data_IF_077776750463
#
_entry.id   IF_077776750463
#
_cell.length_a   1.000
_cell.length_b   1.000
_cell.length_c   1.000
_cell.angle_alpha   90.00
_cell.angle_beta   90.00
_cell.angle_gamma   90.00
#
_symmetry.space_group_name_H-M   'P 1'
#
loop_
_entity.id
_entity.type
_entity.pdbx_description
1 polymer ?
#
# COMPACT_ATOMS: atom_id res chain seq x y z
N UNK A 1 8.61 -18.67 6.54
CA UNK A 1 9.47 -17.58 5.74
C UNK A 1 9.58 -17.28 4.42
N UNK A 2 10.42 -16.18 4.11
CA UNK A 2 10.55 -16.21 2.60
C UNK A 2 11.21 -16.91 2.13
N UNK A 3 10.80 -17.05 0.80
CA UNK A 3 12.06 -18.18 0.00
C UNK A 3 13.23 -17.01 -0.30
N UNK A 4 14.26 -17.33 -0.06
CA UNK A 4 15.91 -16.95 -1.13
C UNK A 4 15.74 -16.44 -2.22
N UNK A 5 15.00 -16.74 -3.57
CA UNK A 5 14.96 -16.10 -4.64
C UNK A 5 14.08 -15.14 -4.66
N UNK A 6 13.14 -14.66 -3.41
CA UNK A 6 12.12 -13.93 -3.78
C UNK A 6 12.90 -12.76 -2.53
N UNK A 7 13.32 -12.97 -2.08
CA UNK A 7 14.22 -12.07 -0.57
C UNK A 7 15.10 -11.49 -1.84
N UNK A 8 16.48 -11.91 -2.78
CA UNK A 8 16.97 -11.51 -3.47
C UNK A 8 16.81 -10.88 -5.06
N UNK A 9 14.99 -10.99 -5.52
CA UNK A 9 14.45 -10.55 -6.42
C UNK A 9 13.98 -9.28 -5.64
N UNK A 10 13.30 -8.98 -4.15
CA UNK A 10 12.69 -7.93 -3.91
C UNK A 10 13.59 -6.81 -3.64
N UNK A 11 14.91 -7.19 -2.82
CA UNK A 11 16.26 -6.14 -2.01
C UNK A 11 16.11 -5.28 -2.83
N UNK A 12 16.30 -5.29 -4.51
CA UNK A 12 16.88 -4.15 -5.30
C UNK A 12 15.77 -3.11 -5.27
N UNK A 13 14.25 -3.60 -5.52
CA UNK A 13 13.17 -2.96 -5.49
C UNK A 13 13.23 -1.76 -4.11
N UNK A 14 13.34 -2.74 -3.49
CA UNK A 14 13.21 -2.11 -1.68
C UNK A 14 14.44 -1.41 -1.49
N UNK A 15 15.59 -1.52 -1.92
CA UNK A 15 16.56 -0.72 -1.87
C UNK A 15 16.34 0.83 -2.55
N UNK A 16 16.20 0.92 -3.60
CA UNK A 16 15.64 1.64 -4.36
C UNK A 16 14.42 2.79 -3.54
N UNK A 17 13.60 2.18 -3.40
CA UNK A 17 12.01 2.60 -2.73
C UNK A 17 12.64 3.56 -1.44
N UNK A 18 13.40 2.83 -0.76
CA UNK A 18 14.18 3.31 0.57
C UNK A 18 14.73 4.64 0.43
N UNK A 19 15.50 5.13 -0.38
CA UNK A 19 16.40 5.87 -0.55
C UNK A 19 15.04 7.57 -0.69
N UNK A 20 14.09 7.15 -1.26
CA UNK A 20 12.96 8.31 -0.49
C UNK A 20 11.93 7.95 0.60
N UNK A 21 12.33 7.53 1.33
CA UNK A 21 11.33 7.06 2.64
C UNK A 21 12.20 8.07 3.64
N UNK A 22 13.38 8.68 3.45
CA UNK A 22 14.02 9.85 4.04
C UNK A 22 13.16 10.70 4.10
N UNK A 23 12.37 11.22 2.84
CA UNK A 23 11.79 12.54 2.52
C UNK A 23 10.36 12.36 2.13
N UNK A 24 9.88 10.75 2.06
CA UNK A 24 8.28 10.69 1.89
C UNK A 24 7.57 10.48 3.66
N UNK A 25 6.21 11.29 3.83
CA UNK A 25 5.40 11.41 4.61
C UNK A 25 4.89 9.83 4.94
N UNK A 26 4.65 9.07 3.84
CA UNK A 26 4.96 7.59 4.37
C UNK A 26 4.55 6.48 2.78
N UNK A 27 5.26 5.28 3.25
CA UNK A 27 5.46 4.33 2.51
C UNK A 27 4.71 3.49 2.32
N UNK A 28 3.44 3.45 1.74
CA UNK A 28 2.16 2.53 1.59
C UNK A 28 2.61 1.26 0.87
N UNK A 29 2.26 -0.06 1.00
CA UNK A 29 2.37 -1.20 0.29
C UNK A 29 0.97 -1.84 0.37
N UNK A 30 0.43 -2.11 -0.55
CA UNK A 30 -0.52 -3.27 -1.66
C UNK A 30 -0.42 -3.70 -2.48
N UNK A 31 -1.52 -4.42 -3.05
CA UNK A 31 -0.90 -5.95 -3.88
C UNK A 31 -0.97 -7.13 -3.06
N UNK A 32 -1.33 -7.75 -3.68
CA UNK A 32 -1.22 -9.55 -3.40
C UNK A 32 0.02 -9.71 -2.65
N UNK A 33 1.28 -9.26 -3.40
CA UNK A 33 2.95 -9.35 -2.78
C UNK A 33 3.03 -9.03 -1.08
N UNK A 34 2.06 -7.72 -0.73
CA UNK A 34 1.85 -7.52 0.37
C UNK A 34 1.69 -8.94 1.38
N UNK A 35 0.93 -9.60 1.18
CA UNK A 35 -0.11 -10.87 2.07
C UNK A 35 1.04 -11.58 2.22
N UNK A 36 2.11 -11.81 1.30
CA UNK A 36 2.76 -13.10 1.57
C UNK A 36 3.87 -13.39 2.58
N UNK A 37 4.18 -14.23 3.17
CA UNK A 37 4.10 -14.60 4.73
C UNK A 37 5.84 -14.15 5.29
N UNK A 38 5.64 -13.25 6.11
CA UNK A 38 6.93 -12.46 6.30
C UNK A 38 7.46 -10.92 5.89
N UNK A 39 5.98 -10.46 4.55
CA UNK A 39 6.37 -9.36 4.18
C UNK A 39 6.40 -8.28 5.01
N UNK A 40 5.05 -8.19 5.72
CA UNK A 40 4.54 -7.23 6.13
C UNK A 40 6.24 -6.76 7.74
N UNK A 41 6.60 -7.57 8.62
CA UNK A 41 7.52 -7.70 9.41
C UNK A 41 9.13 -6.81 8.68
N UNK A 42 9.31 -7.85 7.76
CA UNK A 42 10.25 -7.25 6.42
C UNK A 42 10.64 -5.61 6.38
N UNK A 43 9.27 -5.70 5.82
CA UNK A 43 9.07 -3.98 5.32
C UNK A 43 8.69 -3.37 6.42
N UNK A 44 8.29 -3.54 7.75
CA UNK A 44 8.24 -2.13 8.92
C UNK A 44 9.74 -2.44 9.30
N UNK A 45 10.94 -2.92 9.11
CA UNK A 45 11.92 -2.39 9.05
C UNK A 45 12.62 -1.25 8.47
N UNK A 46 11.92 -0.88 7.62
CA UNK A 46 12.14 -0.01 6.11
C UNK A 46 11.07 0.76 6.32
N UNK A 47 10.75 1.23 7.53
CA UNK A 47 9.11 2.29 7.66
C UNK A 47 8.21 2.66 6.31
N UNK A 48 8.37 1.35 5.71
CA UNK A 48 6.86 1.16 5.06
C UNK A 48 5.76 0.17 6.07
N UNK A 49 4.22 0.40 5.52
CA UNK A 49 3.80 0.30 5.98
C UNK A 49 2.22 -0.71 5.05
N UNK A 50 2.14 -1.82 5.40
CA UNK A 50 1.00 -2.55 4.62
C UNK A 50 -0.52 -1.72 5.47
N UNK A 51 -1.09 -2.23 4.41
CA UNK A 51 -2.50 -1.57 4.06
C UNK A 51 -3.25 -2.36 4.97
N UNK A 52 -4.67 -2.01 5.41
CA UNK A 52 -5.07 -3.18 5.95
C UNK A 52 -5.83 -4.13 5.15
N UNK A 53 -6.34 -3.46 4.12
CA UNK A 53 -7.01 -4.73 2.85
C UNK A 53 -5.70 -4.43 1.65
N UNK A 54 -4.62 -4.92 1.48
CA UNK A 54 -3.44 -4.37 0.57
C UNK A 54 -4.30 -4.71 -0.99
N UNK A 55 -4.96 -6.00 -1.26
CA UNK A 55 -5.80 -6.06 -2.22
C UNK A 55 -6.34 -5.91 -2.87
N UNK A 56 -7.89 -4.59 -1.65
CA UNK A 56 -8.75 -4.19 -2.90
C UNK A 56 -8.47 -2.70 -1.99
N UNK A 57 -7.27 -2.13 -2.01
CA UNK A 57 -6.93 -0.48 -1.37
C UNK A 57 -7.10 0.67 -2.36
N UNK A 58 -7.20 0.05 -3.65
CA UNK A 58 -7.77 0.56 -5.01
C UNK A 58 -9.03 1.46 -4.89
N UNK A 59 -9.77 -0.56 -4.79
CA UNK A 59 -11.17 -0.52 -4.81
C UNK A 59 -11.86 0.54 -3.79
N UNK A 60 -11.36 0.24 -2.46
CA UNK A 60 -12.18 1.01 -2.04
C UNK A 60 -11.61 2.68 -1.18
N UNK A 61 -10.34 2.90 -1.90
CA UNK A 61 -10.17 4.21 -2.20
C UNK A 61 -11.57 4.87 -3.07
N UNK A 62 -11.44 3.93 -4.10
CA UNK A 62 -12.58 4.75 -5.41
C UNK A 62 -13.98 4.48 -4.99
N UNK A 63 -14.23 3.67 -3.78
CA UNK A 63 -15.63 3.79 -3.60
C UNK A 63 -16.04 4.91 -2.84
N UNK A 64 -15.09 4.97 -2.16
CA UNK A 64 -15.38 6.44 -0.88
C UNK A 64 -15.35 7.85 -1.68
N UNK A 65 -14.69 7.86 -2.98
CA UNK A 65 -14.75 9.09 -3.67
C UNK A 65 -15.98 9.09 -4.58
N UNK A 66 -16.50 7.81 -4.98
CA UNK A 66 -18.09 7.67 -5.78
C UNK A 66 -18.64 8.19 -4.80
N UNK A 67 -19.17 7.82 -3.34
CA UNK A 67 -19.60 8.35 -2.18
C UNK A 67 -19.67 9.60 -1.85
N UNK A 68 -18.32 10.10 -2.00
CA UNK A 68 -18.48 11.79 -1.60
C UNK A 68 -19.16 12.67 -3.15
N UNK A 69 -18.74 11.95 -4.54
CA UNK A 69 -19.25 12.83 -5.40
C UNK A 69 -20.93 12.13 -5.33
N UNK A 70 -21.21 11.47 -4.98
CA UNK A 70 -22.98 11.11 -4.91
C UNK A 70 -23.42 12.35 -3.96
N UNK A 71 -22.89 12.43 -2.41
CA UNK A 71 -23.40 12.93 -1.51
C UNK A 71 -23.74 14.81 -2.11
N UNK A 72 -22.55 15.02 -3.05
CA UNK A 72 -21.76 16.21 -2.84
C UNK A 72 -23.63 16.67 -4.16
N UNK A 73 -23.47 16.11 -5.13
CA UNK A 73 -24.79 15.76 -6.38
C UNK A 73 -25.86 16.35 -5.60
N UNK A 74 -26.31 15.26 -4.43
CA UNK A 74 -27.81 14.98 -3.95
C UNK A 74 -27.92 16.55 -3.36
N UNK A 75 -26.59 17.21 -2.65
CA UNK A 75 -26.61 18.65 -1.76
C UNK A 75 -27.08 20.13 -2.88
N UNK A 76 -27.03 19.46 -3.91
CA UNK A 76 -27.65 20.89 -4.98
C UNK A 76 -28.88 20.58 -5.64
N UNK A 77 -29.51 19.93 -5.43
CA UNK A 77 -30.93 19.23 -5.83
C UNK A 77 -31.96 19.62 -4.57
N UNK A 78 -31.59 20.34 -3.56
CA UNK A 78 -32.72 20.59 -2.42
C UNK A 78 -32.71 21.99 -1.96
#
# INVERSE_FOLDING_TARGET
MLKEWFTEAFVRPLQLANKFMKTADAGLVFGGGAMLPGIEPLLRKYNFRVVEDPVNANVQGLYEIAKALVAKGGQASG
#
